data_IF_184714744874
#
_entry.id   IF_184714744874
#
_cell.length_a   1.000
_cell.length_b   1.000
_cell.length_c   1.000
_cell.angle_alpha   90.00
_cell.angle_beta   90.00
_cell.angle_gamma   90.00
#
_symmetry.space_group_name_H-M   'P 1'
#
loop_
_entity.id
_entity.type
_entity.pdbx_description
1 polymer ?
#
# COMPACT_ATOMS: atom_id res chain seq x y z
N UNK A 1 -14.76 -3.54 2.46
CA UNK A 1 -14.20 -3.57 0.98
C UNK A 1 -13.03 -5.08 0.92
N UNK A 2 -13.18 -5.41 -0.40
CA UNK A 2 -12.49 -6.83 -0.62
C UNK A 2 -11.57 -6.90 -0.89
N UNK A 3 -10.26 -7.99 -0.39
CA UNK A 3 -8.81 -7.56 -0.08
C UNK A 3 -8.32 -7.12 -2.02
N UNK A 4 -8.76 -7.05 -2.83
CA UNK A 4 -8.25 -6.74 -3.62
C UNK A 4 -8.18 -5.26 -3.97
N UNK A 5 -9.22 -4.53 -3.59
CA UNK A 5 -9.29 -3.45 -3.15
C UNK A 5 -8.71 -2.50 -2.00
N UNK A 6 -8.13 -3.52 -1.48
CA UNK A 6 -7.66 -2.48 0.25
C UNK A 6 -6.03 -2.09 -0.52
N UNK A 7 -6.46 -0.84 -1.35
CA UNK A 7 -5.39 0.12 -1.12
C UNK A 7 -4.97 0.41 -0.03
N UNK A 8 -5.34 0.77 1.39
CA UNK A 8 -4.76 0.99 2.31
C UNK A 8 -3.76 -0.29 2.68
N UNK A 9 -4.16 -1.17 2.49
CA UNK A 9 -3.15 -2.42 3.28
C UNK A 9 -1.78 -2.30 2.13
N UNK A 10 -2.07 -2.54 0.70
CA UNK A 10 -1.07 -2.54 -0.07
C UNK A 10 -0.55 -0.90 -0.38
N UNK A 11 -0.77 -0.37 0.07
CA UNK A 11 0.13 0.93 0.59
C UNK A 11 1.20 0.99 1.76
N UNK A 12 0.05 0.76 3.24
CA UNK A 12 0.89 0.12 4.02
C UNK A 12 2.41 -0.91 3.99
N UNK A 13 2.26 -1.68 3.28
CA UNK A 13 3.56 -3.09 3.23
C UNK A 13 4.23 -2.59 2.31
N UNK A 14 3.67 -1.84 1.26
CA UNK A 14 5.21 -0.80 -0.01
C UNK A 14 5.64 0.12 0.42
N UNK A 15 5.61 1.02 1.60
CA UNK A 15 5.74 2.29 2.06
C UNK A 15 6.90 1.12 3.21
N UNK A 16 6.51 -0.24 4.14
CA UNK A 16 8.16 -0.32 4.52
C UNK A 16 9.07 -1.18 3.49
N UNK A 17 8.34 -1.72 2.38
CA UNK A 17 9.25 -2.35 1.22
C UNK A 17 10.04 -1.12 0.50
N UNK A 18 9.33 0.38 0.32
CA UNK A 18 10.37 1.33 -0.40
C UNK A 18 11.49 2.26 1.18
N UNK A 19 11.35 1.67 1.70
CA UNK A 19 12.37 1.93 3.33
C UNK A 19 13.15 0.98 3.42
N UNK A 20 13.18 -0.06 2.66
CA UNK A 20 14.58 -1.32 2.38
C UNK A 20 14.95 -1.43 0.96
N UNK A 21 14.18 -0.91 -0.15
CA UNK A 21 14.22 -1.41 -1.44
C UNK A 21 14.30 0.17 -2.24
N UNK A 22 15.67 0.88 -2.17
CA UNK A 22 15.88 1.76 -3.08
C UNK A 22 15.16 1.89 -4.47
N UNK A 23 15.27 0.74 -5.36
CA UNK A 23 14.73 0.44 -6.69
C UNK A 23 13.22 0.52 -6.84
N UNK A 24 12.55 0.29 -5.50
CA UNK A 24 11.19 0.72 -5.40
C UNK A 24 10.59 2.31 -5.92
N UNK A 25 10.08 2.47 -6.60
CA UNK A 25 9.35 3.79 -7.07
C UNK A 25 8.91 4.58 -5.89
N UNK A 26 8.90 5.61 -5.40
CA UNK A 26 7.97 5.99 -4.39
C UNK A 26 6.50 5.89 -4.75
N UNK A 27 5.59 6.14 -4.24
CA UNK A 27 3.71 6.26 -4.42
C UNK A 27 3.21 7.57 -4.02
N UNK A 28 2.77 7.88 -4.49
CA UNK A 28 1.37 9.27 -4.31
C UNK A 28 0.86 8.59 -3.24
N UNK A 29 0.73 9.20 -2.41
CA UNK A 29 -0.17 9.29 -0.98
C UNK A 29 -1.15 9.20 -1.49
N UNK A 30 -1.50 10.61 -2.03
CA UNK A 30 -2.75 11.64 -3.17
C UNK A 30 -3.69 10.18 -3.89
N UNK A 31 -2.83 9.90 -4.90
CA UNK A 31 -3.57 8.79 -5.65
C UNK A 31 -4.09 7.76 -4.97
N UNK A 32 -3.09 7.21 -4.05
CA UNK A 32 -3.28 6.27 -3.01
C UNK A 32 -5.45 6.20 -2.14
N UNK A 33 -4.85 7.42 -1.76
CA UNK A 33 -6.52 7.69 -0.90
C UNK A 33 -7.45 7.98 -1.53
N UNK A 34 -7.08 8.90 -2.99
CA UNK A 34 -8.59 8.88 -3.95
C UNK A 34 -8.38 7.62 -4.57
N UNK A 35 -7.99 6.65 -5.01
CA UNK A 35 -8.52 5.25 -5.39
C UNK A 35 -9.09 4.98 -4.21
N UNK A 36 -8.76 4.82 -2.55
CA UNK A 36 -9.65 3.80 -2.06
C UNK A 36 -11.28 4.55 -1.77
N UNK A 37 -11.57 6.23 -1.73
CA UNK A 37 -12.41 6.65 -1.87
C UNK A 37 -13.25 6.39 -3.43
N UNK A 38 -12.79 6.59 -4.53
CA UNK A 38 -13.34 5.74 -5.17
C UNK A 38 -13.86 4.46 -5.61
N UNK A 39 -13.43 3.58 -4.88
CA UNK A 39 -13.80 2.28 -4.75
C UNK A 39 -14.35 2.44 -3.58
N UNK A 40 -14.41 2.65 -2.74
CA UNK A 40 -15.66 2.96 -1.23
C UNK A 40 -17.01 3.41 -1.82
N UNK A 41 -17.04 4.46 -2.90
CA UNK A 41 -17.80 4.59 -3.57
C UNK A 41 -18.55 3.68 -4.31
N UNK A 42 -17.64 3.34 -5.22
CA UNK A 42 -18.44 2.41 -5.97
C UNK A 42 -18.90 1.16 -5.33
N UNK A 43 -18.41 1.07 -3.61
CA UNK A 43 -18.94 0.02 -3.24
C UNK A 43 -20.27 -0.04 -2.62
N UNK A 44 -20.88 1.39 -2.57
CA UNK A 44 -21.64 1.89 -1.86
C UNK A 44 -21.09 2.54 -0.38
N UNK A 45 -19.85 2.17 -0.10
CA UNK A 45 -19.08 2.41 1.23
C UNK A 45 -19.57 4.05 1.18
N UNK A 46 -19.81 4.54 2.49
CA UNK A 46 -20.12 5.96 2.60
C UNK A 46 -18.97 6.84 2.58
N UNK A 47 -18.33 7.58 1.20
CA UNK A 47 -16.97 8.14 1.42
C UNK A 47 -16.98 9.47 1.72
N UNK A 48 -17.19 9.45 2.99
CA UNK A 48 -16.50 10.86 3.65
C UNK A 48 -15.34 11.05 3.63
N UNK A 49 -14.92 12.02 2.82
CA UNK A 49 -13.45 11.82 2.40
C UNK A 49 -12.13 12.74 3.95
N UNK A 50 -13.27 13.02 4.75
CA UNK A 50 -11.97 13.19 5.95
C UNK A 50 -11.90 11.78 6.77
N UNK A 51 -12.88 11.00 6.85
CA UNK A 51 -12.99 9.97 7.87
C UNK A 51 -12.18 8.49 6.93
N UNK A 52 -12.72 8.31 5.57
CA UNK A 52 -11.70 7.51 4.91
C UNK A 52 -10.58 7.96 4.50
N UNK A 53 -10.06 9.34 4.51
CA UNK A 53 -8.48 9.50 4.53
C UNK A 53 -7.95 8.91 6.16
N UNK A 54 -8.95 9.46 7.02
CA UNK A 54 -8.27 9.17 8.43
C UNK A 54 -8.05 7.44 8.27
N UNK A 55 -9.24 6.75 8.26
CA UNK A 55 -9.13 5.33 8.18
C UNK A 55 -8.20 4.34 7.21
N UNK A 56 -7.60 5.16 5.84
CA UNK A 56 -6.50 4.55 4.95
C UNK A 56 -5.44 4.93 5.82
N UNK A 57 -5.15 6.07 6.73
CA UNK A 57 -3.74 6.32 7.16
C UNK A 57 -3.51 5.51 8.39
N UNK A 58 -4.72 5.30 9.43
CA UNK A 58 -4.78 4.27 10.11
C UNK A 58 -4.44 2.99 9.94
N UNK A 59 -4.63 2.23 8.87
CA UNK A 59 -4.71 0.83 8.11
C UNK A 59 -3.06 0.81 7.80
N UNK A 60 -3.17 1.87 6.96
CA UNK A 60 -1.59 1.58 5.95
C UNK A 60 -0.61 1.90 7.64
N UNK A 61 -0.21 2.26 8.37
CA UNK A 61 0.16 2.74 9.02
C UNK A 61 0.56 1.36 9.81
N UNK A 62 -0.79 0.63 10.56
CA UNK A 62 -0.69 -0.71 11.20
C UNK A 62 -0.18 -1.86 9.83
N UNK A 63 -0.25 -1.56 8.88
CA UNK A 63 -0.02 -2.90 7.76
C UNK A 63 1.53 -2.38 7.74
N UNK A 64 2.05 -1.02 7.40
CA UNK A 64 3.34 -0.47 7.34
C UNK A 64 4.29 -1.59 9.02
N UNK A 65 3.55 -1.10 10.16
CA UNK A 65 4.31 -1.52 11.56
C UNK A 65 4.22 -3.31 11.27
N UNK A 66 3.28 -3.61 11.06
CA UNK A 66 2.93 -5.46 10.78
C UNK A 66 4.39 -6.04 10.00
N UNK A 67 4.06 -5.15 8.70
CA UNK A 67 5.73 -5.36 7.70
C UNK A 67 6.85 -5.42 8.03
N UNK A 68 6.96 -4.41 9.50
CA UNK A 68 8.56 -4.16 9.83
C UNK A 68 8.42 -5.54 11.15
N UNK A 69 7.52 -5.56 11.94
CA UNK A 69 7.89 -7.07 12.12
C UNK A 69 7.76 -8.24 11.44
N UNK A 70 7.57 -8.38 10.46
CA UNK A 70 7.22 -9.47 9.63
C UNK A 70 8.81 -9.77 9.33
N UNK A 71 9.25 -8.57 8.65
CA UNK A 71 10.37 -8.60 7.58
C UNK A 71 11.30 -7.97 8.11
N UNK A 72 11.34 -7.31 9.51
CA UNK A 72 12.48 -6.61 9.98
C UNK A 72 13.48 -7.03 10.01
N UNK A 73 13.88 -8.23 10.91
CA UNK A 73 15.05 -9.07 10.63
C UNK A 73 15.54 -9.54 9.40
N UNK A 74 14.83 -9.65 8.39
CA UNK A 74 15.37 -10.11 7.07
C UNK A 74 16.58 -9.54 6.72
N UNK A 75 17.39 -9.45 5.76
CA UNK A 75 18.53 -8.97 4.95
C UNK A 75 17.74 -8.54 3.59
N UNK A 76 17.97 -7.19 3.57
CA UNK A 76 17.47 -6.37 2.22
C UNK A 76 17.47 -7.04 1.41
N UNK A 77 17.98 -7.78 0.71
CA UNK A 77 18.30 -8.40 -0.84
C UNK A 77 16.87 -9.13 -0.56
N UNK A 78 16.69 -10.04 0.34
CA UNK A 78 15.59 -11.00 0.60
C UNK A 78 14.16 -10.44 0.36
N UNK A 79 14.28 -9.04 1.36
CA UNK A 79 13.32 -7.95 1.45
C UNK A 79 12.63 -7.56 0.08
N UNK A 80 13.39 -7.43 -1.04
CA UNK A 80 13.34 -6.90 -2.12
C UNK A 80 13.09 -8.09 -3.16
N UNK A 81 13.73 -9.22 -2.65
CA UNK A 81 12.86 -10.32 -3.59
C UNK A 81 11.18 -10.48 -3.30
N UNK A 82 11.20 -10.66 -2.51
CA UNK A 82 9.74 -11.07 -2.00
C UNK A 82 9.02 -9.63 -2.47
N UNK A 83 9.47 -8.10 -2.24
CA UNK A 83 8.72 -7.33 -2.96
C UNK A 83 8.46 -7.45 -3.66
N UNK A 84 9.07 -7.60 -4.93
CA UNK A 84 9.46 -7.99 -6.61
C UNK A 84 8.22 -9.46 -6.66
N UNK A 85 8.34 -10.22 -5.86
CA UNK A 85 7.48 -11.20 -6.35
C UNK A 85 6.20 -10.93 -6.01
N UNK A 86 5.84 -9.65 -5.05
CA UNK A 86 4.52 -9.44 -4.98
C UNK A 86 3.75 -8.26 -5.60
N UNK A 87 4.82 -7.59 -5.87
CA UNK A 87 4.56 -6.02 -6.63
C UNK A 87 5.22 -5.88 -8.22
N UNK A 88 5.62 -6.98 -8.71
CA UNK A 88 6.54 -6.87 -9.90
C UNK A 88 7.79 -5.97 -9.81
N UNK A 89 8.73 -6.24 -10.70
CA UNK A 89 9.72 -5.51 -10.52
C UNK A 89 9.65 -4.05 -10.31
N UNK A 90 10.49 -3.28 -9.87
CA UNK A 90 10.58 -1.64 -9.06
C UNK A 90 8.92 -1.56 -9.19
N UNK A 91 7.96 -1.89 -8.40
CA UNK A 91 6.82 -2.15 -7.95
C UNK A 91 5.67 -1.66 -9.38
N UNK A 92 5.95 -2.24 -10.44
CA UNK A 92 5.02 -2.16 -11.70
C UNK A 92 4.24 -2.38 -11.17
N UNK A 93 3.36 -3.53 -10.48
CA UNK A 93 1.78 -3.88 -10.26
C UNK A 93 1.99 -3.57 -9.24
N UNK A 94 2.32 -2.92 -8.26
CA UNK A 94 1.72 -1.62 -7.40
C UNK A 94 1.65 -0.69 -8.16
N UNK A 95 1.94 0.09 -8.81
CA UNK A 95 1.84 1.07 -9.94
C UNK A 95 0.79 1.37 -10.18
N UNK A 96 0.22 -0.16 -11.20
CA UNK A 96 -1.28 0.02 -11.71
C UNK A 96 -2.37 0.15 -10.98
N UNK A 97 -2.24 -0.78 -9.37
CA UNK A 97 -3.30 -0.80 -8.90
C UNK A 97 -3.43 0.61 -7.87
N UNK A 98 -2.55 1.23 -8.41
CA UNK A 98 -3.02 2.53 -7.21
C UNK A 98 -2.94 3.94 -8.13
N UNK A 99 -2.92 3.52 -9.83
CA UNK A 99 -3.57 4.13 -10.85
C UNK A 99 -5.19 4.74 -10.87
N UNK A 100 -5.88 5.81 -10.30
CA UNK A 100 -6.88 6.29 -10.06
C UNK A 100 -7.60 5.49 -11.63
#
# INVERSE_FOLDING_TARGET
>A
MPDEFRTDIFYGEALYFQSRCPQYKSVNMESAALTYCLISKTLKINCDAKTLYERFFLESNKVKNLSTIKYGMMPDHKVCEIAESKYGKNGTVFKRLLQP
#
